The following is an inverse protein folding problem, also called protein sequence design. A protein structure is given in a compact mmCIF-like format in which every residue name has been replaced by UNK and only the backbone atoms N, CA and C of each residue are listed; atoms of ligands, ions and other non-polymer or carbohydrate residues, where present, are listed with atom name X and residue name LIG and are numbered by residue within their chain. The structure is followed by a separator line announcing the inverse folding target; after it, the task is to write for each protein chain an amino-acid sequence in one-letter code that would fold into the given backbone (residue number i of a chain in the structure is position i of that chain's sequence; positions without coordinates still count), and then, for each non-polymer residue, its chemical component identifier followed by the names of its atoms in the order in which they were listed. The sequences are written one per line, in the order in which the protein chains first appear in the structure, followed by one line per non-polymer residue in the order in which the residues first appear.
data_IF_319842655163
#
_entry.id   IF_319842655163
#
_cell.length_a   1.000
_cell.length_b   1.000
_cell.length_c   1.000
_cell.angle_alpha   90.00
_cell.angle_beta   90.00
_cell.angle_gamma   90.00
#
_symmetry.space_group_name_H-M   'P 1'
#
loop_
_entity.id
_entity.type
_entity.pdbx_description
1 polymer ?
#
# COMPACT_ATOMS: atom_id res chain seq x y z
N UNK A 1 -57.38 60.39 -4.95
CA UNK A 1 -57.74 60.88 -3.25
C UNK A 1 -58.98 59.90 -2.88
N UNK A 2 -58.84 59.38 -1.76
CA UNK A 2 -59.23 57.63 -1.23
C UNK A 2 -60.51 58.12 -0.36
N UNK A 3 -61.07 57.15 -0.44
CA UNK A 3 -62.03 56.83 0.53
C UNK A 3 -61.79 55.03 1.11
N UNK A 4 -61.48 54.51 2.25
CA UNK A 4 -62.16 53.45 2.91
C UNK A 4 -62.72 54.20 4.38
N UNK A 5 -64.00 53.51 4.65
CA UNK A 5 -64.05 52.42 5.73
C UNK A 5 -65.05 51.83 5.62
N UNK A 6 -64.91 50.04 5.87
CA UNK A 6 -66.25 49.75 6.74
C UNK A 6 -65.49 48.29 7.50
N UNK A 7 -66.06 48.36 8.83
CA UNK A 7 -65.79 47.82 9.89
C UNK A 7 -66.86 46.77 9.88
N UNK A 8 -66.59 45.40 10.05
CA UNK A 8 -67.62 44.58 11.22
C UNK A 8 -67.20 43.29 12.19
N UNK A 9 -67.55 42.57 12.81
CA UNK A 9 -67.12 43.04 14.16
C UNK A 9 -66.69 41.12 14.67
N UNK A 10 -66.07 41.31 15.74
CA UNK A 10 -65.88 40.14 16.31
C UNK A 10 -66.30 38.91 17.09
N UNK A 11 -66.38 38.11 17.25
CA UNK A 11 -67.01 36.94 18.27
C UNK A 11 -65.97 35.48 18.79
N UNK A 12 -66.36 34.95 19.63
CA UNK A 12 -64.98 34.47 20.86
C UNK A 12 -64.54 33.21 20.76
N UNK A 13 -63.73 33.32 21.59
CA UNK A 13 -62.38 32.21 22.11
C UNK A 13 -63.16 31.16 22.85
N UNK A 14 -62.44 29.93 22.43
CA UNK A 14 -62.57 28.59 23.01
C UNK A 14 -61.64 28.26 23.83
N UNK A 15 -62.22 27.79 24.97
CA UNK A 15 -61.40 27.69 26.21
C UNK A 15 -60.72 26.14 26.39
N UNK A 16 -59.57 26.35 27.22
CA UNK A 16 -58.65 25.16 27.61
C UNK A 16 -59.51 23.86 28.38
N UNK A 17 -59.27 22.81 28.62
CA UNK A 17 -59.92 21.69 29.35
C UNK A 17 -58.81 22.08 30.85
N UNK A 18 -59.43 22.19 31.96
CA UNK A 18 -59.16 21.75 33.18
C UNK A 18 -58.89 20.33 33.24
N UNK A 19 -57.81 19.74 34.10
CA UNK A 19 -57.81 18.56 34.23
C UNK A 19 -57.68 18.68 36.39
N UNK A 20 -59.01 17.90 36.49
CA UNK A 20 -59.29 17.86 38.06
C UNK A 20 -58.18 17.06 39.41
N UNK A 21 -57.87 17.43 40.08
CA UNK A 21 -57.36 17.14 40.78
C UNK A 21 -58.09 16.35 42.06
N UNK A 22 -57.68 15.35 42.74
CA UNK A 22 -57.91 14.28 43.51
C UNK A 22 -56.92 13.82 44.03
N UNK A 23 -57.14 14.01 45.36
CA UNK A 23 -56.16 13.68 46.69
C UNK A 23 -56.30 12.41 47.23
N UNK A 24 -54.77 12.41 47.47
CA UNK A 24 -54.20 11.49 49.17
C UNK A 24 -54.67 10.04 49.38
N UNK A 25 -53.43 9.33 49.85
CA UNK A 25 -53.30 9.33 50.93
C UNK A 25 -52.49 7.53 50.65
N UNK A 26 -51.51 7.58 51.16
CA UNK A 26 -50.94 6.84 51.41
C UNK A 26 -49.33 6.75 51.67
N UNK A 27 -48.92 6.81 52.55
CA UNK A 27 -47.40 7.21 53.43
C UNK A 27 -46.69 5.82 53.47
N UNK A 28 -45.97 5.78 52.77
CA UNK A 28 -44.66 4.95 53.07
C UNK A 28 -42.98 5.94 52.42
N UNK A 29 -42.26 5.84 53.59
CA UNK A 29 -41.40 6.48 53.82
C UNK A 29 -40.12 5.81 53.37
N UNK A 30 -39.18 5.94 52.41
CA UNK A 30 -37.99 5.38 52.64
C UNK A 30 -37.53 4.87 51.30
N UNK A 31 -37.91 4.85 49.54
CA UNK A 31 -36.86 4.49 48.67
C UNK A 31 -36.93 5.34 47.82
N UNK A 32 -37.29 6.46 47.60
CA UNK A 32 -37.58 7.18 46.71
C UNK A 32 -36.55 8.32 46.84
N UNK A 33 -36.62 8.59 48.16
CA UNK A 33 -35.55 9.46 48.75
C UNK A 33 -33.64 9.29 49.02
N UNK A 34 -33.78 7.74 49.13
CA UNK A 34 -32.61 7.30 48.96
C UNK A 34 -31.80 7.37 47.56
N UNK A 35 -32.93 6.87 46.41
CA UNK A 35 -32.04 7.00 45.02
C UNK A 35 -31.60 7.80 44.68
N UNK A 36 -32.15 9.40 44.92
CA UNK A 36 -32.35 10.76 44.78
C UNK A 36 -30.85 11.26 45.67
N UNK A 37 -30.97 10.90 46.78
CA UNK A 37 -29.40 11.02 47.19
C UNK A 37 -27.93 10.38 46.80
N UNK A 38 -28.37 8.61 47.13
CA UNK A 38 -27.48 8.15 45.66
C UNK A 38 -27.15 8.94 44.34
N UNK A 39 -28.12 9.00 43.46
CA UNK A 39 -28.02 10.15 42.24
C UNK A 39 -27.13 11.05 42.72
N UNK A 40 -27.50 11.85 43.71
CA UNK A 40 -27.18 13.43 43.95
C UNK A 40 -25.57 13.17 44.22
N UNK A 41 -25.02 11.84 44.98
CA UNK A 41 -23.71 11.77 45.30
C UNK A 41 -23.10 11.02 44.11
N UNK A 42 -23.45 10.51 43.25
CA UNK A 42 -22.75 9.84 42.36
C UNK A 42 -22.66 11.09 41.86
N UNK A 43 -23.50 11.92 41.04
CA UNK A 43 -23.45 13.22 39.85
C UNK A 43 -22.11 14.36 40.77
N UNK A 44 -22.03 14.38 41.83
CA UNK A 44 -21.41 15.12 42.93
C UNK A 44 -19.90 14.47 42.60
N UNK A 45 -19.55 13.05 42.91
CA UNK A 45 -18.49 12.25 42.41
C UNK A 45 -17.90 12.50 40.97
N UNK A 46 -19.15 12.67 40.17
CA UNK A 46 -18.49 12.74 38.59
C UNK A 46 -18.09 13.80 38.45
N UNK A 47 -18.70 15.32 39.36
CA UNK A 47 -18.31 16.35 39.33
C UNK A 47 -16.72 16.63 40.15
N UNK A 48 -16.35 16.06 41.01
CA UNK A 48 -15.60 16.17 41.48
C UNK A 48 -14.34 15.11 40.92
N UNK A 49 -14.09 14.48 40.27
CA UNK A 49 -13.45 13.64 39.42
C UNK A 49 -13.13 14.70 38.37
N UNK A 50 -13.83 15.03 38.23
CA UNK A 50 -13.38 16.31 36.72
C UNK A 50 -12.82 17.63 37.11
N UNK A 51 -13.05 18.15 38.53
CA UNK A 51 -12.63 19.38 39.14
C UNK A 51 -10.98 18.74 39.51
N UNK A 52 -10.89 17.54 39.41
CA UNK A 52 -9.12 17.22 40.20
C UNK A 52 -8.13 16.75 39.01
N UNK A 53 -8.54 17.17 38.04
CA UNK A 53 -7.48 16.68 36.82
C UNK A 53 -6.57 17.69 36.99
N UNK A 54 -5.56 17.54 37.05
CA UNK A 54 -4.45 18.68 36.95
C UNK A 54 -5.03 19.15 35.53
N UNK A 55 -4.33 20.17 35.29
CA UNK A 55 -4.74 20.88 34.10
C UNK A 55 -3.74 19.97 33.32
N UNK A 56 -4.39 19.10 32.38
CA UNK A 56 -3.75 18.46 30.94
C UNK A 56 -3.17 19.77 30.14
N UNK A 57 -1.89 20.57 30.63
CA UNK A 57 -0.90 21.13 29.92
C UNK A 57 -0.72 19.99 28.72
N UNK A 58 -1.67 20.07 27.58
CA UNK A 58 -1.27 19.27 26.42
C UNK A 58 -0.17 19.92 26.22
N UNK A 59 1.35 19.30 26.44
CA UNK A 59 2.52 19.39 26.19
C UNK A 59 1.99 18.64 24.89
N UNK A 60 1.94 19.79 24.05
CA UNK A 60 2.24 19.74 22.83
C UNK A 60 3.85 19.72 22.76
N UNK A 61 4.15 18.55 22.77
CA UNK A 61 5.21 18.20 22.78
C UNK A 61 5.86 17.49 21.52
N UNK A 62 4.76 18.11 20.10
CA UNK A 62 4.60 17.99 18.53
C UNK A 62 5.99 17.97 18.11
N UNK A 63 6.85 17.17 18.46
CA UNK A 63 8.41 17.09 17.62
C UNK A 63 8.54 15.76 17.49
N UNK A 64 7.64 14.80 16.98
CA UNK A 64 7.85 13.45 17.21
C UNK A 64 8.31 13.00 15.82
N UNK A 65 7.01 12.81 15.01
CA UNK A 65 7.81 11.52 13.83
C UNK A 65 8.66 12.08 12.57
N UNK A 66 8.24 13.31 11.82
CA UNK A 66 9.05 13.68 11.26
C UNK A 66 10.77 14.07 11.53
N UNK A 67 10.60 14.20 12.32
CA UNK A 67 11.95 15.15 12.93
C UNK A 67 12.68 13.49 13.69
N UNK A 68 11.61 12.79 14.23
CA UNK A 68 12.20 11.10 14.32
C UNK A 68 12.56 10.53 13.00
N UNK A 69 11.54 10.57 11.91
CA UNK A 69 12.03 10.31 10.78
C UNK A 69 13.67 10.84 9.84
N UNK A 70 13.48 11.99 9.95
CA UNK A 70 14.36 12.28 9.07
C UNK A 70 15.65 13.71 9.81
N UNK A 71 15.35 13.26 11.31
CA UNK A 71 16.64 13.64 12.15
C UNK A 71 16.34 15.13 12.00
N UNK A 72 15.82 15.28 13.69
CA UNK A 72 16.75 17.24 13.75
C UNK A 72 18.01 17.27 14.04
N UNK A 73 18.30 17.37 13.50
CA UNK A 73 20.49 17.24 13.95
C UNK A 73 21.16 18.81 12.68
N UNK A 74 21.27 19.62 12.78
CA UNK A 74 22.27 20.24 12.49
C UNK A 74 23.46 19.69 12.41
N UNK A 75 23.76 19.00 11.19
CA UNK A 75 25.21 18.83 10.58
C UNK A 75 25.34 20.84 10.24
N UNK A 76 26.36 21.09 11.38
CA UNK A 76 27.36 22.11 10.52
C UNK A 76 28.72 21.16 10.74
N UNK A 77 28.95 21.28 9.41
CA UNK A 77 30.17 20.56 9.02
C UNK A 77 31.27 20.69 9.62
N UNK A 78 31.78 20.18 10.68
CA UNK A 78 33.21 21.09 10.52
C UNK A 78 33.86 21.08 9.51
N UNK A 79 34.41 22.84 9.48
CA UNK A 79 35.52 23.42 8.40
C UNK A 79 36.68 22.69 8.78
N UNK A 80 36.80 21.88 7.33
CA UNK A 80 38.44 21.21 7.28
C UNK A 80 39.70 22.70 8.24
N UNK A 81 40.33 22.37 9.45
CA UNK A 81 41.26 23.41 9.76
C UNK A 81 42.02 23.81 8.22
N UNK A 82 42.69 24.79 8.03
CA UNK A 82 43.30 25.92 7.06
C UNK A 82 44.68 25.35 6.66
N UNK A 83 44.34 24.82 5.12
CA UNK A 83 45.75 24.66 5.02
C UNK A 83 46.14 25.64 4.05
N UNK A 84 47.04 26.47 4.87
CA UNK A 84 47.68 27.67 4.03
C UNK A 84 48.48 26.67 2.54
N UNK A 85 48.19 26.64 1.70
CA UNK A 85 48.84 25.84 0.21
C UNK A 85 48.55 27.18 -0.51
N UNK A 86 49.32 28.36 -0.15
CA UNK A 86 49.52 29.56 -2.19
C UNK A 86 49.39 28.59 -3.52
N UNK A 87 48.32 29.49 -3.67
CA UNK A 87 47.51 29.52 -5.05
C UNK A 87 49.25 30.28 -5.91
N UNK A 88 49.91 29.84 -6.84
CA UNK A 88 50.89 30.15 -7.75
C UNK A 88 49.64 31.42 -8.70
N UNK A 89 50.13 32.12 -8.59
CA UNK A 89 49.30 33.15 -9.72
C UNK A 89 49.38 32.29 -11.46
N UNK A 90 48.61 32.68 -11.90
CA UNK A 90 48.48 31.97 -13.32
C UNK A 90 49.58 33.02 -13.99
N UNK A 91 51.03 32.16 -14.20
CA UNK A 91 51.67 32.63 -15.39
C UNK A 91 51.22 32.29 -16.55
N UNK A 92 51.39 33.55 -17.43
CA UNK A 92 51.10 33.75 -19.33
C UNK A 92 52.29 33.02 -19.41
N UNK A 93 52.02 31.85 -19.82
CA UNK A 93 53.18 31.39 -20.94
C UNK A 93 52.82 31.63 -22.21
N UNK A 94 54.02 32.55 -22.79
CA UNK A 94 53.52 32.93 -24.55
C UNK A 94 54.16 31.05 -25.02
N UNK A 95 52.87 31.10 -26.39
CA UNK A 95 53.17 30.29 -27.07
C UNK A 95 54.56 29.72 -27.44
N UNK A 96 54.65 28.79 -27.54
CA UNK A 96 56.01 28.13 -28.04
C UNK A 96 55.86 28.44 -29.96
N UNK A 97 56.62 28.71 -30.25
CA UNK A 97 56.88 29.11 -31.78
C UNK A 97 56.68 27.80 -32.34
N UNK A 98 56.43 27.77 -33.96
CA UNK A 98 55.78 26.50 -34.58
C UNK A 98 56.95 25.31 -34.66
N UNK A 99 56.77 24.42 -35.04
CA UNK A 99 56.98 23.43 -35.97
C UNK A 99 58.34 22.40 -35.69
N UNK A 100 58.01 21.71 -35.50
CA UNK A 100 58.33 19.89 -35.57
C UNK A 100 57.22 19.04 -35.61
N UNK A 101 56.74 18.74 -37.27
CA UNK A 101 55.91 17.70 -37.47
C UNK A 101 56.19 16.47 -37.39
N UNK A 102 56.18 15.41 -36.81
CA UNK A 102 56.33 13.86 -36.95
C UNK A 102 54.81 13.17 -37.57
N UNK A 103 55.50 12.53 -38.51
CA UNK A 103 54.50 12.16 -39.32
C UNK A 103 53.24 10.87 -38.57
N UNK A 104 52.26 11.00 -38.30
CA UNK A 104 51.32 10.67 -37.10
C UNK A 104 51.13 9.36 -38.28
N UNK A 105 51.27 8.20 -37.15
CA UNK A 105 51.06 7.15 -36.94
C UNK A 105 48.80 7.27 -37.65
N UNK A 106 48.42 6.97 -38.80
CA UNK A 106 47.12 6.57 -39.01
C UNK A 106 46.98 5.90 -37.73
N UNK A 107 45.79 6.93 -37.36
CA UNK A 107 44.65 6.85 -35.90
C UNK A 107 43.41 5.88 -36.83
N UNK A 108 43.68 4.40 -36.62
CA UNK A 108 42.79 3.58 -37.21
C UNK A 108 41.11 3.88 -36.79
N UNK A 109 40.43 4.29 -36.98
CA UNK A 109 39.21 5.18 -36.70
C UNK A 109 38.60 3.52 -36.24
N UNK A 110 37.91 3.14 -35.21
CA UNK A 110 37.33 2.49 -34.85
C UNK A 110 36.32 2.61 -35.82
N UNK A 111 35.82 1.28 -36.00
CA UNK A 111 34.86 0.70 -37.24
C UNK A 111 33.47 1.40 -36.36
N UNK A 112 32.23 2.05 -37.15
CA UNK A 112 30.98 2.58 -36.94
C UNK A 112 30.43 1.65 -35.73
N UNK A 113 29.81 2.02 -34.87
CA UNK A 113 28.76 1.31 -33.77
C UNK A 113 27.91 0.29 -34.91
N UNK A 114 27.81 -0.70 -35.27
CA UNK A 114 26.91 -1.69 -36.18
C UNK A 114 25.33 -0.81 -35.95
N UNK A 115 24.45 -0.78 -36.82
CA UNK A 115 23.06 -0.79 -35.97
C UNK A 115 22.73 -1.50 -35.19
N UNK A 116 22.29 -0.88 -34.01
CA UNK A 116 21.29 -2.24 -33.51
C UNK A 116 20.28 -2.57 -34.12
N UNK A 117 19.31 -3.59 -34.31
CA UNK A 117 18.81 -4.35 -34.72
C UNK A 117 17.55 -4.03 -34.02
N UNK A 118 17.10 -3.01 -33.59
CA UNK A 118 16.15 -2.94 -32.62
C UNK A 118 14.72 -3.60 -33.43
N UNK A 119 14.40 -5.11 -32.97
CA UNK A 119 13.19 -5.75 -33.34
C UNK A 119 12.25 -4.94 -32.54
N UNK A 120 11.35 -4.26 -33.90
CA UNK A 120 9.96 -3.20 -33.42
C UNK A 120 9.36 -3.91 -32.46
N UNK A 121 8.80 -3.41 -31.11
CA UNK A 121 8.23 -3.29 -30.04
C UNK A 121 6.49 -4.07 -30.75
N UNK A 122 5.84 -5.09 -30.56
CA UNK A 122 4.57 -5.21 -30.81
C UNK A 122 3.94 -4.30 -30.56
N UNK A 123 3.35 -3.86 -32.21
CA UNK A 123 2.44 -2.43 -31.93
C UNK A 123 1.47 -2.93 -31.01
N UNK A 124 0.89 -2.36 -30.00
CA UNK A 124 -0.11 -2.66 -29.46
C UNK A 124 -1.17 -1.74 -30.43
N UNK A 125 -2.48 -2.80 -30.54
CA UNK A 125 -3.62 -2.27 -31.81
C UNK A 125 -4.45 -2.28 -30.24
N UNK A 126 -5.28 -1.39 -30.05
CA UNK A 126 -6.20 -0.81 -29.45
C UNK A 126 -7.34 -0.94 -29.70
N UNK A 127 -8.64 -2.43 -29.99
CA UNK A 127 -9.49 -2.57 -29.93
C UNK A 127 -10.91 -1.28 -30.04
N UNK A 128 -11.59 -1.32 -30.80
CA UNK A 128 -12.86 -0.62 -30.71
C UNK A 128 -13.29 -0.52 -29.32
N UNK A 129 -13.99 0.55 -28.03
CA UNK A 129 -14.02 0.42 -27.24
C UNK A 129 -15.68 0.18 -27.51
N UNK A 130 -16.53 -0.48 -26.47
CA UNK A 130 -17.99 -0.83 -26.62
C UNK A 130 -18.79 0.57 -25.82
N UNK A 131 -19.93 0.77 -26.20
CA UNK A 131 -20.43 1.84 -25.96
C UNK A 131 -20.64 2.43 -24.83
N UNK A 132 -21.40 0.80 -24.05
CA UNK A 132 -21.72 1.62 -22.78
C UNK A 132 -20.17 0.95 -21.75
N UNK A 133 -18.52 0.50 -22.32
CA UNK A 133 -17.56 0.30 -21.38
C UNK A 133 -17.35 0.92 -20.29
N UNK A 134 -17.05 0.43 -19.12
CA UNK A 134 -16.97 0.85 -17.88
C UNK A 134 -15.48 1.64 -17.55
N UNK A 135 -15.42 2.81 -17.41
CA UNK A 135 -14.62 3.98 -17.17
C UNK A 135 -13.66 4.21 -16.43
N UNK A 136 -12.59 3.47 -16.57
CA UNK A 136 -11.16 3.91 -15.31
C UNK A 136 -11.16 5.40 -15.52
N UNK A 137 -10.99 6.59 -14.33
CA UNK A 137 -10.57 7.71 -15.09
C UNK A 137 -9.36 7.53 -13.58
N UNK A 138 -8.08 8.08 -14.68
CA UNK A 138 -6.98 8.48 -13.73
C UNK A 138 -6.74 10.02 -13.39
N UNK A 139 -6.50 10.05 -12.22
CA UNK A 139 -5.85 11.61 -11.64
C UNK A 139 -4.29 11.17 -11.40
N UNK A 140 -4.10 12.80 -11.47
CA UNK A 140 -2.49 12.64 -10.73
C UNK A 140 -1.37 13.05 -11.40
N UNK A 141 -0.20 13.05 -10.73
CA UNK A 141 1.03 13.82 -11.59
C UNK A 141 1.36 12.99 -13.02
N UNK A 142 2.65 13.32 -12.97
CA UNK A 142 3.57 12.67 -14.56
C UNK A 142 3.40 11.19 -14.08
N UNK A 143 3.88 10.44 -13.08
CA UNK A 143 3.47 8.54 -12.51
C UNK A 143 2.23 8.71 -13.11
N UNK A 144 1.18 8.97 -12.68
CA UNK A 144 -0.11 8.89 -12.93
C UNK A 144 -0.57 8.57 -14.37
N UNK A 145 0.17 9.38 -15.40
CA UNK A 145 -0.26 9.50 -17.05
C UNK A 145 0.82 8.42 -17.47
N UNK A 146 1.99 8.10 -16.54
CA UNK A 146 2.99 6.67 -16.68
C UNK A 146 1.72 5.85 -16.77
N UNK A 147 0.92 5.64 -15.38
CA UNK A 147 -0.03 4.51 -15.26
C UNK A 147 -1.09 4.27 -16.52
N UNK A 148 -1.78 5.07 -16.41
CA UNK A 148 -2.97 5.43 -17.45
C UNK A 148 -2.10 4.94 -18.75
N UNK A 149 -1.21 4.97 -19.45
CA UNK A 149 -0.26 4.44 -20.59
C UNK A 149 -0.74 2.98 -20.25
N UNK A 150 -0.25 2.40 -19.28
CA UNK A 150 0.22 1.32 -18.83
C UNK A 150 -1.32 0.54 -18.95
N UNK A 151 -2.12 1.06 -18.48
CA UNK A 151 -3.71 1.22 -18.26
C UNK A 151 -4.33 0.37 -19.24
N UNK A 152 -4.00 1.59 -20.26
CA UNK A 152 -4.47 1.92 -22.25
C UNK A 152 -4.20 0.25 -22.60
N UNK A 153 -2.87 0.09 -22.04
CA UNK A 153 -2.44 -1.23 -23.03
C UNK A 153 -2.48 -2.93 -22.44
N UNK A 154 -2.91 -2.54 -21.25
CA UNK A 154 -3.41 -4.06 -20.28
C UNK A 154 -5.05 -4.12 -20.89
N UNK A 155 -6.00 -3.08 -20.67
CA UNK A 155 -7.27 -3.26 -21.41
C UNK A 155 -7.49 -2.84 -23.15
N UNK A 156 -6.38 -3.06 -23.72
CA UNK A 156 -6.51 -3.02 -25.07
C UNK A 156 -7.36 -4.16 -26.05
N UNK A 157 -7.44 -4.60 -25.58
CA UNK A 157 -8.12 -6.07 -26.06
C UNK A 157 -9.29 -6.39 -25.16
N UNK A 158 -9.71 -5.56 -24.43
CA UNK A 158 -11.11 -5.40 -23.44
C UNK A 158 -12.01 -4.35 -24.00
N UNK A 159 -12.98 -4.62 -25.01
CA UNK A 159 -13.79 -3.78 -25.33
C UNK A 159 -14.51 -2.98 -24.32
N UNK A 160 -14.87 -3.61 -23.12
CA UNK A 160 -15.94 -3.19 -22.34
C UNK A 160 -14.86 -2.34 -21.01
N UNK A 161 -13.75 -1.96 -21.27
CA UNK A 161 -13.15 -0.77 -20.45
C UNK A 161 -12.33 -0.21 -21.11
N UNK A 162 -12.88 1.18 -20.87
CA UNK A 162 -12.57 2.04 -21.27
C UNK A 162 -11.50 2.92 -20.57
N UNK A 163 -10.38 3.39 -20.59
CA UNK A 163 -9.00 4.42 -19.57
C UNK A 163 -9.16 5.59 -19.71
N UNK A 164 -9.32 6.71 -19.14
CA UNK A 164 -9.60 8.34 -19.02
C UNK A 164 -8.86 8.39 -18.43
N UNK A 165 -7.43 8.84 -18.88
CA UNK A 165 -6.12 9.89 -18.27
C UNK A 165 -6.74 11.58 -17.91
N UNK A 166 -6.68 11.78 -16.65
CA UNK A 166 -7.21 13.30 -16.76
C UNK A 166 -6.06 14.08 -15.66
N UNK A 167 -4.77 13.06 -15.80
CA UNK A 167 -2.99 13.36 -15.70
C UNK A 167 -2.83 14.48 -15.80
N UNK A 168 -1.99 15.80 -14.41
CA UNK A 168 -1.42 16.82 -15.18
C UNK A 168 -0.25 16.40 -14.57
N UNK A 169 0.91 16.81 -15.59
CA UNK A 169 2.31 16.22 -15.29
C UNK A 169 3.33 17.07 -13.80
N UNK A 170 2.75 18.55 -13.53
CA UNK A 170 3.23 19.41 -12.75
C UNK A 170 2.15 19.39 -11.39
N UNK A 171 1.31 18.18 -11.46
CA UNK A 171 0.06 18.38 -10.48
C UNK A 171 0.98 18.45 -9.03
N UNK A 172 0.42 18.63 -8.00
CA UNK A 172 0.63 18.60 -6.57
C UNK A 172 -0.19 18.30 -5.92
N UNK A 173 -0.57 18.20 -4.32
CA UNK A 173 -1.12 18.28 -3.55
C UNK A 173 -0.76 19.32 -2.29
N UNK A 174 0.47 19.93 -2.68
CA UNK A 174 1.14 21.05 -1.75
C UNK A 174 0.43 22.51 -2.57
N UNK A 175 0.90 22.50 -3.61
CA UNK A 175 0.95 23.54 -4.51
C UNK A 175 -0.66 23.84 -5.22
N UNK A 176 -1.03 25.05 -5.07
CA UNK A 176 -2.20 25.50 -5.93
C UNK A 176 -1.88 26.74 -6.74
N UNK A 177 -0.95 27.27 -6.65
CA UNK A 177 -0.87 28.16 -7.69
C UNK A 177 -0.62 28.12 -9.13
N UNK A 178 0.41 27.25 -9.69
CA UNK A 178 -0.07 26.25 -11.00
C UNK A 178 -1.09 26.12 -11.30
N UNK A 179 -1.70 24.79 -10.36
CA UNK A 179 -2.69 24.60 -10.66
C UNK A 179 -3.92 24.03 -9.20
N UNK A 180 -5.20 24.65 -8.77
CA UNK A 180 -6.12 23.84 -7.78
C UNK A 180 -6.89 22.42 -7.92
N UNK A 181 -5.63 21.82 -7.82
CA UNK A 181 -6.15 19.96 -8.30
C UNK A 181 -7.58 20.19 -7.24
N UNK A 182 -7.61 20.41 -6.19
CA UNK A 182 -8.55 20.46 -5.45
C UNK A 182 -9.98 21.14 -5.95
N UNK A 183 -9.81 22.51 -5.92
CA UNK A 183 -10.61 22.97 -6.45
C UNK A 183 -11.05 22.59 -7.95
N UNK A 184 -10.37 22.03 -8.79
CA UNK A 184 -11.13 21.69 -9.99
C UNK A 184 -11.57 20.13 -10.29
N UNK A 185 -11.19 19.51 -9.01
CA UNK A 185 -11.59 17.91 -8.90
C UNK A 185 -13.30 17.70 -9.12
N UNK A 186 -14.41 18.52 -8.25
CA UNK A 186 -15.57 18.20 -8.72
C UNK A 186 -16.06 18.59 -9.87
N UNK A 187 -15.55 19.66 -10.76
CA UNK A 187 -16.16 19.59 -12.22
C UNK A 187 -15.10 18.72 -13.32
N UNK A 188 -14.18 18.27 -12.90
CA UNK A 188 -13.55 16.76 -13.58
C UNK A 188 -14.26 15.72 -13.48
N UNK A 189 -14.97 15.50 -12.31
CA UNK A 189 -15.89 14.55 -11.38
C UNK A 189 -17.09 14.59 -12.21
N UNK A 190 -17.75 15.77 -12.71
CA UNK A 190 -19.06 15.51 -13.59
C UNK A 190 -19.01 15.85 -15.21
N UNK A 191 -17.72 15.48 -15.39
CA UNK A 191 -17.88 16.01 -17.40
C UNK A 191 -17.98 14.89 -17.60
N UNK A 192 -17.91 13.44 -17.05
CA UNK A 192 -18.34 12.03 -17.97
C UNK A 192 -19.04 11.00 -16.65
N UNK A 193 -19.34 10.07 -17.18
CA UNK A 193 -19.49 8.86 -16.41
C UNK A 193 -18.27 7.99 -16.28
N UNK A 194 -17.91 7.93 -14.68
CA UNK A 194 -16.43 6.86 -14.72
C UNK A 194 -17.19 5.89 -13.50
N UNK A 195 -16.44 5.10 -13.84
CA UNK A 195 -17.24 3.71 -12.74
C UNK A 195 -16.16 3.46 -11.89
N UNK A 196 -14.60 3.49 -12.37
CA UNK A 196 -13.69 3.57 -11.10
C UNK A 196 -12.53 4.81 -11.49
N UNK A 197 -12.07 4.70 -10.26
CA UNK A 197 -11.48 6.22 -9.53
C UNK A 197 -9.73 6.03 -9.41
N UNK A 198 -9.17 6.05 -9.98
CA UNK A 198 -7.51 5.95 -9.92
C UNK A 198 -6.74 7.31 -9.66
N UNK A 199 -6.04 7.21 -8.18
CA UNK A 199 -5.51 8.53 -7.91
C UNK A 199 -3.98 7.92 -7.82
N UNK A 200 -2.79 8.45 -8.45
CA UNK A 200 -1.65 8.68 -7.93
C UNK A 200 -0.84 9.90 -8.20
N UNK A 201 -0.53 10.57 -6.60
CA UNK A 201 0.10 11.45 -6.63
C UNK A 201 1.20 11.50 -5.24
N UNK A 202 1.80 12.58 -5.94
CA UNK A 202 3.27 13.35 -4.53
C UNK A 202 4.34 13.07 -5.44
N UNK A 203 4.98 12.85 -6.37
CA UNK A 203 6.25 13.11 -6.98
C UNK A 203 6.62 14.50 -6.93
N UNK A 204 5.82 15.54 -7.22
CA UNK A 204 6.01 16.99 -7.03
C UNK A 204 5.59 17.59 -5.61
N UNK A 205 5.04 16.99 -5.02
CA UNK A 205 4.34 17.31 -3.57
C UNK A 205 5.95 17.49 -2.05
N UNK A 206 7.32 17.09 -2.43
CA UNK A 206 8.84 17.47 -2.06
C UNK A 206 8.86 18.75 -1.88
N UNK A 207 8.31 20.18 -1.53
CA UNK A 207 8.11 21.55 -0.93
C UNK A 207 7.19 22.25 0.30
N UNK A 208 7.59 22.94 0.28
CA UNK A 208 7.05 23.79 1.43
C UNK A 208 5.57 23.95 1.31
N UNK A 209 4.41 24.65 2.39
CA UNK A 209 3.32 25.23 1.92
C UNK A 209 3.82 26.87 1.53
N UNK A 210 2.68 27.29 0.99
CA UNK A 210 2.55 29.15 0.40
C UNK A 210 1.05 29.03 0.85
N UNK A 211 1.11 30.71 1.79
CA UNK A 211 -0.16 31.40 1.70
C UNK A 211 -0.50 31.81 0.24
N UNK A 212 -1.47 31.84 -0.43
CA UNK A 212 -2.03 31.75 -1.45
C UNK A 212 -1.97 33.70 -1.86
N UNK A 213 -2.55 34.28 -0.84
CA UNK A 213 -2.66 35.65 -1.10
C UNK A 213 -1.45 36.89 -0.52
N UNK A 214 -0.85 35.91 -0.03
CA UNK A 214 0.51 36.29 0.25
C UNK A 214 1.90 35.80 0.00
N UNK A 215 1.81 35.13 -1.07
CA UNK A 215 3.12 33.89 -1.10
C UNK A 215 3.91 33.92 -0.12
N UNK A 216 3.55 34.16 1.21
CA UNK A 216 4.46 33.57 2.60
C UNK A 216 4.68 32.16 2.64
N UNK A 217 5.80 31.78 2.83
CA UNK A 217 5.53 30.57 3.15
C UNK A 217 4.94 30.15 4.62
N UNK A 218 4.23 28.73 4.93
CA UNK A 218 3.55 28.90 5.99
C UNK A 218 4.00 27.66 6.69
N UNK A 219 4.06 26.92 5.91
CA UNK A 219 4.31 25.23 6.82
C UNK A 219 5.60 24.67 5.96
N UNK A 220 6.91 24.70 6.84
CA UNK A 220 8.21 24.36 6.14
C UNK A 220 7.68 22.51 5.97
N UNK A 221 8.72 22.33 4.67
CA UNK A 221 8.59 20.69 4.64
C UNK A 221 9.01 19.77 5.53
N UNK A 222 8.34 18.72 5.95
CA UNK A 222 8.68 17.76 7.41
C UNK A 222 8.96 18.30 8.50
N UNK A 223 7.78 19.55 8.68
CA UNK A 223 7.34 19.60 10.25
C UNK A 223 5.93 19.26 10.23
N UNK A 224 5.44 19.28 11.57
CA UNK A 224 4.25 18.68 11.92
C UNK A 224 3.08 19.41 11.57
N UNK A 225 3.66 20.67 11.46
CA UNK A 225 2.19 21.71 10.90
C UNK A 225 2.07 21.07 9.14
N UNK A 226 3.40 20.79 8.12
CA UNK A 226 3.51 20.50 7.23
C UNK A 226 2.93 18.58 6.56
N UNK A 227 2.68 17.90 7.82
CA UNK A 227 2.02 17.00 7.80
C UNK A 227 0.52 17.16 8.30
N UNK A 228 0.43 17.72 8.81
CA UNK A 228 -0.84 18.32 8.91
C UNK A 228 -1.63 19.07 8.03
N UNK A 229 -1.22 19.53 7.46
CA UNK A 229 -1.48 20.52 6.17
C UNK A 229 -1.67 19.42 5.19
N UNK A 230 -0.74 18.76 4.61
CA UNK A 230 -1.07 17.85 3.80
C UNK A 230 -1.57 16.35 4.17
N UNK A 231 -2.09 16.28 4.86
CA UNK A 231 -3.06 15.04 5.57
C UNK A 231 -4.49 15.63 5.46
N UNK A 232 -4.57 17.01 5.60
CA UNK A 232 -5.46 17.63 5.11
C UNK A 232 -6.17 17.40 3.55
N UNK A 233 -5.24 18.12 3.05
CA UNK A 233 -5.40 17.99 1.64
C UNK A 233 -5.70 16.19 1.20
N UNK A 234 -4.86 15.38 1.69
CA UNK A 234 -5.31 14.38 0.77
C UNK A 234 -6.81 14.25 1.41
N UNK A 235 -7.54 14.36 2.81
CA UNK A 235 -8.82 14.12 3.14
C UNK A 235 -9.76 14.77 2.14
N UNK A 236 -9.39 15.74 2.06
CA UNK A 236 -10.44 16.76 0.65
C UNK A 236 -9.93 16.46 -0.02
N UNK A 237 -9.50 15.69 -0.90
CA UNK A 237 -9.80 14.45 -2.23
C UNK A 237 -10.38 13.59 -2.37
N UNK A 238 -9.80 12.53 -1.21
CA UNK A 238 -10.52 11.20 -0.57
C UNK A 238 -12.18 11.61 -0.31
N UNK A 239 -12.50 12.90 -0.04
CA UNK A 239 -13.99 13.39 0.45
C UNK A 239 -14.93 13.57 -0.96
N UNK A 240 -13.58 14.44 -1.45
CA UNK A 240 -14.47 14.64 -3.17
C UNK A 240 -14.63 13.18 -3.67
N UNK A 241 -14.15 12.13 -3.85
CA UNK A 241 -13.73 11.22 -4.62
C UNK A 241 -14.68 10.40 -4.21
N UNK A 242 -15.20 10.30 -2.62
CA UNK A 242 -16.15 8.93 -2.15
C UNK A 242 -17.55 9.45 -2.53
N UNK A 243 -17.53 11.28 -2.60
CA UNK A 243 -19.16 11.93 -2.60
C UNK A 243 -19.76 10.93 -4.16
N UNK A 244 -18.86 10.42 -4.96
CA UNK A 244 -19.35 10.05 -6.36
C UNK A 244 -19.96 8.44 -5.69
N UNK A 245 -19.35 7.74 -4.98
CA UNK A 245 -20.01 6.40 -5.00
C UNK A 245 -18.89 5.41 -5.40
N UNK A 246 -17.76 5.82 -6.22
CA UNK A 246 -17.26 4.89 -7.40
C UNK A 246 -16.09 4.18 -6.73
N UNK A 247 -15.77 3.04 -6.61
CA UNK A 247 -14.51 2.52 -6.53
C UNK A 247 -13.24 3.52 -6.26
N UNK A 248 -12.21 3.27 -5.03
CA UNK A 248 -11.37 4.56 -5.47
C UNK A 248 -9.56 3.98 -5.20
N UNK A 249 -9.07 3.72 -6.31
CA UNK A 249 -8.24 3.01 -5.89
C UNK A 249 -6.97 4.04 -5.66
N UNK A 250 -6.44 4.14 -4.71
CA UNK A 250 -4.78 5.38 -4.39
C UNK A 250 -3.45 4.03 -4.80
N UNK A 251 -2.89 4.18 -5.72
CA UNK A 251 -1.78 3.95 -6.15
C UNK A 251 -0.46 4.61 -5.18
N UNK A 252 0.19 4.05 -4.58
CA UNK A 252 1.73 4.71 -4.14
C UNK A 252 2.44 4.92 -4.62
N UNK A 253 3.42 5.74 -4.54
CA UNK A 253 4.31 6.36 -5.08
C UNK A 253 5.79 5.61 -5.15
N UNK A 254 6.14 4.96 -6.80
CA UNK A 254 7.67 4.10 -6.17
C UNK A 254 8.66 4.70 -6.05
N UNK A 255 9.74 4.14 -5.14
CA UNK A 255 10.95 4.42 -5.23
C UNK A 255 11.78 5.42 -6.66
N UNK A 256 12.38 6.12 -6.61
CA UNK A 256 12.85 6.66 -7.45
C UNK A 256 14.97 6.81 -7.38
N UNK A 257 15.57 7.17 -8.11
CA UNK A 257 16.73 7.13 -8.18
C UNK A 257 17.63 8.01 -6.80
N UNK A 258 17.03 9.42 -6.78
CA UNK A 258 16.94 10.86 -6.27
C UNK A 258 16.88 10.19 -4.50
N UNK A 259 17.85 9.77 -4.07
CA UNK A 259 17.68 9.19 -2.20
C UNK A 259 17.25 9.94 -1.19
N UNK A 260 16.59 11.53 -1.78
CA UNK A 260 16.10 12.15 -0.78
C UNK A 260 14.61 12.65 -0.80
N UNK A 261 13.83 12.17 -2.10
CA UNK A 261 13.02 11.87 -2.90
C UNK A 261 12.72 10.92 -2.65
N UNK A 262 13.11 9.53 -2.52
CA UNK A 262 12.82 8.39 -2.43
C UNK A 262 12.45 8.06 -1.32
N UNK A 263 13.37 8.50 -0.32
CA UNK A 263 13.05 8.54 1.35
C UNK A 263 11.49 9.49 1.61
N UNK A 264 11.45 10.83 0.61
CA UNK A 264 10.26 11.15 1.52
C UNK A 264 9.09 10.62 0.80
N UNK A 265 8.72 10.04 -0.67
CA UNK A 265 7.85 9.47 -1.08
C UNK A 265 7.73 7.86 -0.33
N UNK A 266 8.75 7.48 0.59
CA UNK A 266 7.79 6.36 1.35
C UNK A 266 7.31 6.53 2.82
N UNK A 267 7.68 7.57 3.39
CA UNK A 267 7.24 8.49 4.46
C UNK A 267 5.93 8.68 4.01
N UNK A 268 5.62 9.65 2.60
CA UNK A 268 4.77 10.31 1.98
C UNK A 268 3.35 8.82 1.95
N UNK A 269 3.88 7.80 1.35
CA UNK A 269 2.98 6.34 0.99
C UNK A 269 2.10 6.20 2.28
N UNK A 270 3.28 6.25 3.80
CA UNK A 270 2.75 5.73 4.68
C UNK A 270 1.38 6.87 5.12
N UNK A 271 1.59 7.39 5.05
CA UNK A 271 0.53 8.53 5.70
C UNK A 271 -0.61 8.58 5.00
N UNK A 272 -0.38 8.28 3.01
CA UNK A 272 -1.54 8.20 1.99
C UNK A 272 -2.49 6.90 2.59
N UNK A 273 -1.50 5.97 2.70
CA UNK A 273 -1.83 4.41 2.73
C UNK A 273 -3.30 4.73 3.96
N UNK A 274 -2.98 5.26 5.26
CA UNK A 274 -3.24 4.98 6.67
C UNK A 274 -4.70 6.15 6.32
N UNK A 275 -4.70 6.79 5.31
CA UNK A 275 -5.42 8.07 4.93
C UNK A 275 -6.57 7.21 4.18
N UNK A 276 -6.30 6.83 3.15
CA UNK A 276 -6.79 6.00 2.07
C UNK A 276 -7.84 4.74 2.38
N UNK A 277 -7.06 3.95 3.61
CA UNK A 277 -8.01 2.83 4.25
C UNK A 277 -8.83 3.20 5.10
N UNK A 278 -8.37 4.07 5.86
CA UNK A 278 -9.22 4.90 7.28
C UNK A 278 -10.69 5.77 6.55
N UNK A 279 -10.84 5.94 4.86
CA UNK A 279 -11.70 6.09 3.97
C UNK A 279 -12.68 5.43 3.45
N UNK A 280 -12.27 3.79 3.65
CA UNK A 280 -12.77 2.87 2.67
C UNK A 280 -12.40 2.60 1.58
N UNK A 281 -11.24 3.56 1.08
CA UNK A 281 -10.58 3.58 -0.34
C UNK A 281 -9.61 2.73 -0.08
N UNK A 282 -9.30 1.89 -1.16
CA UNK A 282 -8.29 0.62 -1.32
C UNK A 282 -6.54 1.50 -1.93
N UNK A 283 -5.53 1.07 -0.67
CA UNK A 283 -3.82 1.37 -1.39
C UNK A 283 -3.96 0.19 -2.09
N UNK A 284 -2.78 0.78 -3.03
CA UNK A 284 -2.06 0.27 -3.88
C UNK A 284 -0.68 0.57 -4.01
N UNK A 285 -0.25 -0.83 -2.74
CA UNK A 285 1.31 -0.79 -2.65
C UNK A 285 1.88 -1.25 -3.62
N UNK A 286 2.79 -0.55 -4.75
CA UNK A 286 3.50 -0.69 -5.43
C UNK A 286 5.21 -0.53 -5.07
N UNK A 287 5.16 -0.43 -4.08
CA UNK A 287 7.13 -0.32 -3.59
C UNK A 287 7.85 -1.76 -3.99
N UNK A 288 7.39 -2.95 -3.48
CA UNK A 288 8.32 -3.99 -3.65
C UNK A 288 8.14 -4.26 -4.97
N UNK A 289 7.40 -3.88 -5.75
CA UNK A 289 7.19 -4.14 -7.20
C UNK A 289 8.60 -3.72 -8.12
N UNK A 290 9.59 -2.37 -7.36
CA UNK A 290 10.09 -1.36 -8.06
C UNK A 290 11.56 -1.34 -7.41
N UNK A 291 11.73 -2.23 -6.14
CA UNK A 291 12.79 -2.60 -5.14
C UNK A 291 13.87 -3.58 -5.94
N UNK A 292 14.91 -3.17 -5.36
CA UNK A 292 15.53 -4.64 -5.52
C UNK A 292 15.44 -5.56 -4.27
N UNK A 293 16.36 -6.50 -4.23
CA UNK A 293 16.06 -7.58 -2.99
C UNK A 293 16.52 -7.05 -1.76
N UNK A 294 17.29 -6.29 -1.52
CA UNK A 294 17.55 -5.07 -0.34
C UNK A 294 16.04 -3.87 -0.33
N UNK A 295 15.26 -3.80 -1.10
CA UNK A 295 14.57 -2.68 -0.87
C UNK A 295 14.79 -1.30 -1.25
N UNK A 296 15.90 -1.52 -2.21
CA UNK A 296 16.51 -0.40 -2.64
C UNK A 296 15.99 0.01 -3.87
N UNK A 297 16.15 1.49 -4.90
CA UNK A 297 16.24 1.76 -6.19
C UNK A 297 16.83 0.93 -7.05
N UNK A 298 16.12 0.48 -7.71
CA UNK A 298 16.65 -0.24 -9.48
C UNK A 298 16.20 0.34 -10.55
N UNK A 299 16.99 0.16 -11.34
CA UNK A 299 16.49 0.87 -12.79
C UNK A 299 15.68 -0.71 -13.66
N UNK A 300 16.14 -1.57 -13.44
CA UNK A 300 15.40 -2.65 -13.89
C UNK A 300 15.26 -3.87 -13.01
N UNK A 301 13.99 -4.50 -13.26
CA UNK A 301 13.13 -5.76 -12.87
C UNK A 301 12.66 -6.41 -13.60
N UNK A 302 11.75 -7.97 -13.06
CA UNK A 302 10.96 -8.41 -13.54
C UNK A 302 9.91 -7.54 -14.45
N UNK A 303 9.85 -8.01 -15.73
CA UNK A 303 7.85 -7.35 -16.02
C UNK A 303 7.26 -7.93 -15.67
N UNK A 304 5.89 -8.15 -16.15
CA UNK A 304 4.77 -8.67 -15.73
C UNK A 304 5.03 -10.28 -16.50
N UNK A 305 5.50 -10.93 -17.52
CA UNK A 305 5.73 -11.77 -17.70
C UNK A 305 7.09 -12.44 -16.77
N UNK A 306 7.91 -12.12 -15.80
CA UNK A 306 8.60 -12.08 -14.76
C UNK A 306 9.98 -12.28 -15.46
N UNK A 307 9.77 -11.48 -16.69
CA UNK A 307 11.06 -11.29 -17.84
C UNK A 307 11.87 -10.07 -17.02
N UNK A 308 13.25 -10.32 -16.50
CA UNK A 308 14.35 -8.69 -16.17
C UNK A 308 14.68 -8.02 -17.34
N UNK A 309 13.55 -6.76 -16.87
CA UNK A 309 13.97 -5.58 -18.33
C UNK A 309 13.81 -4.13 -17.50
N UNK A 310 14.84 -3.51 -17.97
CA UNK A 310 14.72 -2.11 -17.86
C UNK A 310 13.23 -1.46 -17.52
N UNK A 311 12.92 -0.59 -16.42
CA UNK A 311 11.05 0.13 -16.06
C UNK A 311 11.70 1.01 -16.05
N UNK A 312 12.99 1.99 -15.58
CA UNK A 312 13.42 3.12 -15.69
C UNK A 312 13.76 3.79 -16.85
N UNK A 313 12.89 4.86 -17.07
CA UNK A 313 13.40 5.98 -18.15
C UNK A 313 14.70 6.68 -17.52
N UNK A 314 15.73 6.66 -18.13
CA UNK A 314 17.34 7.44 -18.18
C UNK A 314 17.42 8.75 -17.08
N UNK A 315 16.37 8.86 -16.67
CA UNK A 315 15.67 10.54 -15.61
C UNK A 315 15.85 9.42 -14.42
N UNK A 316 15.80 8.33 -14.15
CA UNK A 316 15.55 7.64 -12.64
C UNK A 316 14.38 7.74 -12.04
N UNK A 317 13.37 8.51 -12.49
CA UNK A 317 12.01 9.00 -11.87
C UNK A 317 11.51 8.38 -12.82
N UNK A 318 10.59 8.49 -14.63
CA UNK A 318 9.77 7.81 -14.96
C UNK A 318 9.77 6.38 -15.30
N UNK A 319 8.79 5.59 -15.64
CA UNK A 319 8.78 4.88 -16.04
C UNK A 319 8.64 4.53 -17.64
N UNK A 320 9.66 3.61 -18.15
CA UNK A 320 9.59 3.56 -19.66
C UNK A 320 8.52 2.48 -20.21
N UNK A 321 7.89 2.06 -21.24
CA UNK A 321 6.72 1.37 -21.66
C UNK A 321 6.54 -0.03 -20.99
N UNK A 322 8.09 -1.05 -20.91
CA UNK A 322 7.87 -2.10 -19.58
C UNK A 322 7.37 -1.93 -18.66
N UNK A 323 7.81 -0.68 -17.28
CA UNK A 323 7.61 -0.25 -16.46
C UNK A 323 6.87 0.06 -16.25
N UNK A 324 5.67 1.03 -17.37
CA UNK A 324 4.40 1.58 -17.20
C UNK A 324 3.55 0.01 -17.54
N UNK A 325 3.24 -0.74 -18.01
CA UNK A 325 2.71 -1.99 -18.25
C UNK A 325 2.61 -2.70 -17.00
N UNK A 326 4.25 -3.07 -15.85
CA UNK A 326 4.32 -3.34 -14.91
C UNK A 326 3.59 -2.65 -13.96
N UNK A 327 3.61 -1.42 -14.22
CA UNK A 327 2.55 -0.27 -12.94
C UNK A 327 1.43 -0.52 -12.70
N UNK A 328 1.00 -0.70 -14.01
CA UNK A 328 -0.78 -0.79 -14.68
C UNK A 328 -1.23 -2.18 -14.17
N UNK A 329 0.08 -3.32 -13.93
CA UNK A 329 -0.77 -4.25 -13.63
C UNK A 329 -1.15 -4.40 -12.10
N UNK A 330 -0.59 -4.20 -11.25
CA UNK A 330 -0.60 -3.73 -9.76
C UNK A 330 -2.24 -3.73 -9.51
N UNK A 331 -2.64 -2.32 -11.00
CA UNK A 331 -4.09 -1.06 -10.94
C UNK A 331 -5.37 -2.42 -11.57
N UNK A 332 -4.78 -3.13 -12.35
CA UNK A 332 -5.68 -3.84 -13.23
C UNK A 332 -6.29 -5.52 -12.96
N UNK A 333 -5.62 -5.50 -11.58
CA UNK A 333 -5.87 -6.75 -10.60
C UNK A 333 -7.19 -6.57 -10.19
N UNK A 334 -6.85 -5.41 -9.48
CA UNK A 334 -8.07 -4.85 -8.57
C UNK A 334 -9.44 -4.57 -9.26
N UNK A 335 -9.20 -3.94 -11.03
CA UNK A 335 -10.50 -3.66 -11.48
C UNK A 335 -11.16 -5.05 -12.18
N UNK A 336 -10.11 -5.58 -12.80
CA UNK A 336 -10.64 -6.93 -12.91
C UNK A 336 -11.28 -7.72 -12.10
N UNK A 337 -11.25 -8.01 -10.23
CA UNK A 337 -11.66 -8.74 -9.64
C UNK A 337 -12.87 -8.40 -9.48
N UNK A 338 -13.12 -6.40 -9.48
CA UNK A 338 -14.50 -5.77 -9.28
C UNK A 338 -15.60 -6.54 -10.17
N UNK A 339 -14.55 -6.24 -11.77
CA UNK A 339 -15.75 -6.71 -12.96
C UNK A 339 -16.31 -8.09 -12.86
N UNK A 340 -15.30 -9.31 -12.27
CA UNK A 340 -15.69 -10.70 -11.84
C UNK A 340 -16.61 -10.33 -11.06
N UNK A 341 -16.62 -9.46 -9.56
CA UNK A 341 -17.73 -9.84 -8.48
C UNK A 341 -19.25 -8.71 -9.12
N UNK A 342 -18.89 -7.67 -9.69
CA UNK A 342 -19.96 -7.34 -10.55
C UNK A 342 -20.27 -7.81 -11.66
N UNK A 343 -21.34 -9.41 -11.97
CA UNK A 343 -21.46 -10.32 -12.19
C UNK A 343 -22.90 -9.27 -13.64
N UNK A 344 -22.51 -9.37 -14.88
CA UNK A 344 -23.38 -8.43 -15.88
C UNK A 344 -25.16 -8.87 -15.14
N UNK A 345 -25.73 -7.52 -14.97
CA UNK A 345 -27.00 -7.44 -14.82
C UNK A 345 -28.05 -8.83 -15.80
N UNK A 346 -28.14 -9.67 -14.87
CA UNK A 346 -29.42 -10.16 -15.95
C UNK A 346 -29.75 -9.49 -17.11
N UNK A 347 -29.59 -10.32 -17.91
CA UNK A 347 -30.39 -10.05 -18.96
C UNK A 347 -32.00 -9.83 -18.72
N UNK A 348 -32.73 -8.69 -19.12
CA UNK A 348 -34.36 -9.02 -19.18
C UNK A 348 -34.89 -10.63 -20.08
N UNK A 349 -34.81 -11.36 -18.73
CA UNK A 349 -36.21 -12.77 -18.82
C UNK A 349 -37.17 -12.86 -19.81
N UNK A 350 -36.82 -12.67 -21.56
CA UNK A 350 -38.12 -13.05 -21.50
C UNK A 350 -38.74 -14.19 -21.41
N UNK A 351 -40.46 -13.42 -21.35
CA UNK A 351 -41.11 -14.22 -20.46
C UNK A 351 -41.62 -15.85 -20.71
N UNK A 352 -41.32 -16.91 -19.40
CA UNK A 352 -41.38 -17.79 -19.91
C UNK A 352 -42.41 -18.15 -20.18
N UNK A 353 -42.90 -19.57 -21.53
CA UNK A 353 -44.03 -20.07 -21.95
C UNK A 353 -44.63 -20.84 -21.24
N UNK A 354 -45.95 -20.92 -20.95
CA UNK A 354 -46.72 -21.83 -19.83
C UNK A 354 -46.01 -23.47 -19.81
N UNK A 355 -45.91 -23.87 -18.94
CA UNK A 355 -45.58 -25.23 -18.72
C UNK A 355 -46.59 -26.49 -19.46
N UNK A 356 -46.27 -27.29 -20.01
CA UNK A 356 -46.42 -28.84 -20.71
C UNK A 356 -46.74 -29.61 -19.49
N UNK A 357 -47.59 -30.51 -19.86
CA UNK A 357 -47.95 -31.27 -18.53
C UNK A 357 -47.08 -32.43 -18.21
N UNK A 358 -46.23 -32.58 -17.33
CA UNK A 358 -45.73 -34.23 -17.44
C UNK A 358 -46.36 -35.82 -17.23
N UNK A 359 -45.78 -36.38 -18.41
CA UNK A 359 -46.39 -37.92 -18.22
C UNK A 359 -45.24 -38.56 -17.20
N UNK A 360 -46.16 -39.79 -16.54
CA UNK A 360 -45.45 -40.77 -15.55
C UNK A 360 -44.24 -41.40 -16.68
N UNK A 361 -43.24 -41.48 -16.08
CA UNK A 361 -42.03 -42.55 -16.38
C UNK A 361 -42.10 -43.93 -16.37
N UNK A 362 -42.23 -44.35 -17.82
CA UNK A 362 -41.27 -45.37 -18.29
C UNK A 362 -40.17 -46.00 -17.44
N UNK A 363 -39.97 -47.19 -16.58
CA UNK A 363 -38.54 -47.49 -16.62
C UNK A 363 -38.22 -48.47 -17.36
N UNK A 364 -37.24 -48.22 -17.89
CA UNK A 364 -36.33 -49.19 -18.96
C UNK A 364 -35.24 -49.50 -18.62
N UNK A 365 -35.10 -50.83 -18.43
CA UNK A 365 -34.39 -51.79 -17.71
C UNK A 365 -32.75 -51.56 -18.53
N UNK A 366 -31.89 -51.37 -17.82
CA UNK A 366 -30.22 -51.45 -18.45
C UNK A 366 -29.60 -50.98 -18.79
N UNK A 367 -28.87 -50.17 -17.69
CA UNK A 367 -27.30 -49.93 -18.21
C UNK A 367 -26.30 -50.48 -17.68
N UNK A 368 -25.19 -50.70 -18.20
CA UNK A 368 -24.09 -51.66 -17.79
C UNK A 368 -23.38 -51.19 -16.21
N UNK A 369 -23.07 -51.99 -15.44
CA UNK A 369 -22.79 -51.24 -13.85
C UNK A 369 -21.82 -50.65 -13.83
N UNK A 370 -21.81 -49.85 -12.66
CA UNK A 370 -20.58 -48.92 -12.32
C UNK A 370 -19.39 -49.31 -11.96
N UNK A 371 -18.33 -48.97 -12.60
CA UNK A 371 -16.65 -48.96 -12.17
C UNK A 371 -16.82 -48.96 -10.66
N UNK A 372 -15.61 -49.70 -9.87
CA UNK A 372 -15.60 -49.72 -8.42
C UNK A 372 -15.16 -48.71 -8.21
N UNK A 373 -15.00 -47.84 -7.18
CA UNK A 373 -14.30 -46.89 -6.45
C UNK A 373 -13.33 -47.23 -6.30
N UNK A 374 -12.16 -46.16 -7.20
CA UNK A 374 -10.84 -46.17 -6.78
C UNK A 374 -10.46 -45.65 -5.29
N UNK A 375 -9.46 -46.71 -4.91
CA UNK A 375 -8.93 -46.74 -3.39
C UNK A 375 -8.13 -45.56 -2.83
N UNK A 376 -8.39 -44.39 -3.33
CA UNK A 376 -7.72 -43.32 -2.19
C UNK A 376 -8.26 -42.63 -1.27
N UNK A 377 -8.50 -43.70 0.16
CA UNK A 377 -8.60 -42.66 1.38
C UNK A 377 -7.83 -43.04 2.39
N UNK A 378 -6.36 -42.36 2.12
CA UNK A 378 -5.73 -42.29 3.32
C UNK A 378 -5.07 -40.73 3.08
N UNK A 379 -6.20 -40.00 4.28
CA UNK A 379 -5.53 -38.46 4.54
C UNK A 379 -4.39 -39.05 5.04
N UNK A 380 -3.23 -38.08 4.38
CA UNK A 380 -2.13 -38.21 5.59
C UNK A 380 -2.31 -36.66 6.64
N UNK A 381 -1.45 -37.07 7.69
CA UNK A 381 -1.97 -35.50 8.69
C UNK A 381 -1.56 -34.73 7.95
N UNK A 382 -2.35 -33.52 8.00
CA UNK A 382 -1.87 -32.04 7.78
C UNK A 382 -0.46 -31.90 8.17
N UNK A 383 0.27 -31.40 7.82
CA UNK A 383 2.26 -30.70 8.41
C UNK A 383 1.40 -29.27 7.88
N UNK A 384 1.52 -28.39 9.78
CA UNK A 384 1.39 -27.41 9.78
C UNK A 384 2.64 -26.39 9.71
N UNK A 385 2.71 -25.85 9.24
CA UNK A 385 4.13 -24.82 9.07
C UNK A 385 4.48 -23.97 9.98
N UNK A 386 3.33 -24.17 11.18
CA UNK A 386 3.56 -22.99 12.00
C UNK A 386 4.53 -24.11 12.92
N UNK A 387 5.58 -23.70 13.67
CA UNK A 387 6.14 -24.57 14.07
C UNK A 387 5.99 -25.18 15.99
N UNK A 388 6.81 -26.27 16.07
CA UNK A 388 6.82 -26.49 17.62
C UNK A 388 7.16 -28.39 16.70
N UNK A 389 8.61 -28.33 16.92
CA UNK A 389 8.69 -30.00 17.15
C UNK A 389 8.76 -30.60 18.62
N UNK A 390 7.93 -31.57 18.81
CA UNK A 390 8.10 -32.31 20.19
C UNK A 390 8.83 -33.33 19.88
N UNK A 391 9.74 -33.70 20.74
CA UNK A 391 10.57 -34.98 20.56
C UNK A 391 9.65 -36.22 20.97
N UNK A 392 10.61 -37.17 20.38
CA UNK A 392 10.35 -38.29 20.49
C UNK A 392 9.23 -38.89 19.22
N UNK A 393 9.84 -39.46 18.37
CA UNK A 393 9.31 -40.42 17.46
C UNK A 393 10.85 -41.14 16.92
N UNK A 394 11.37 -42.09 17.20
CA UNK A 394 12.71 -42.94 16.81
C UNK A 394 11.93 -43.47 15.43
N UNK A 395 12.93 -43.44 14.91
CA UNK A 395 12.66 -43.78 13.50
C UNK A 395 13.09 -45.14 13.13
N UNK A 396 11.85 -46.03 13.19
CA UNK A 396 11.89 -47.19 12.86
C UNK A 396 11.58 -47.54 11.13
N UNK A 397 12.60 -48.49 10.47
CA UNK A 397 12.52 -48.45 9.49
C UNK A 397 12.59 -50.18 8.60
N UNK A 398 11.97 -50.28 7.62
CA UNK A 398 11.03 -51.25 7.11
C UNK A 398 11.95 -52.57 7.30
N UNK A 399 11.47 -53.63 7.81
CA UNK A 399 12.13 -55.08 7.66
C UNK A 399 12.55 -55.53 8.89
N UNK A 400 11.16 -56.39 9.79
CA UNK A 400 11.32 -57.73 11.30
C UNK A 400 10.38 -57.69 11.70
N UNK A 401 10.15 -58.96 12.47
CA UNK A 401 9.13 -59.70 12.83
C UNK A 401 8.76 -59.46 14.05
N UNK A 402 7.28 -59.35 14.04
CA UNK A 402 6.81 -58.22 15.44
C UNK A 402 7.00 -59.62 16.44
N UNK A 403 7.03 -58.80 18.28
CA UNK A 403 6.12 -59.71 19.52
C UNK A 403 4.87 -59.01 19.73
N UNK A 404 3.91 -59.54 19.56
CA UNK A 404 3.04 -59.84 21.01
C UNK A 404 2.36 -57.84 21.58
N UNK A 405 1.37 -58.09 21.71
CA UNK A 405 0.48 -57.43 22.82
C UNK A 405 0.48 -57.99 24.09
N UNK A 406 0.13 -57.45 25.55
CA UNK A 406 -1.38 -56.96 25.20
C UNK A 406 -1.87 -55.88 26.32
N UNK A 407 -3.04 -55.39 26.50
CA UNK A 407 -3.59 -55.06 27.99
C UNK A 407 -4.30 -53.66 27.72
N UNK A 408 -5.65 -53.43 27.10
CA UNK A 408 -6.73 -52.38 27.62
C UNK A 408 -7.15 -52.97 28.95
N UNK A 409 -8.31 -52.13 30.03
CA UNK A 409 -9.01 -50.84 29.38
C UNK A 409 -9.43 -50.02 29.96
N UNK A 410 -10.39 -49.17 29.70
CA UNK A 410 -11.33 -47.92 30.69
C UNK A 410 -10.89 -47.08 31.80
N UNK A 411 -11.56 -45.89 31.36
CA UNK A 411 -12.92 -45.69 31.12
C UNK A 411 -13.40 -44.38 31.18
N UNK A 412 -14.74 -43.86 30.77
CA UNK A 412 -14.96 -42.09 30.22
C UNK A 412 -15.21 -41.56 31.86
N UNK A 413 -14.79 -40.00 31.74
CA UNK A 413 -16.23 -38.85 32.04
C UNK A 413 -16.31 -37.55 31.77
N UNK A 414 -17.38 -36.81 31.05
CA UNK A 414 -17.32 -35.80 30.14
C UNK A 414 -17.04 -34.39 31.69
N UNK A 415 -17.04 -33.05 31.73
CA UNK A 415 -17.55 -32.08 32.19
C UNK A 415 -16.80 -31.07 32.14
N UNK A 416 -17.31 -30.19 31.29
CA UNK A 416 -17.77 -28.56 31.80
C UNK A 416 -16.03 -27.96 32.20
N UNK A 417 -15.94 -26.59 31.39
CA UNK A 417 -15.90 -25.15 31.35
C UNK A 417 -15.04 -24.70 30.63
N UNK A 418 -15.38 -23.82 29.51
CA UNK A 418 -14.60 -22.90 29.14
C UNK A 418 -14.08 -21.62 30.38
N UNK A 419 -12.62 -21.80 30.25
CA UNK A 419 -12.20 -20.65 30.53
C UNK A 419 -10.94 -19.66 30.05
N UNK A 420 -11.10 -18.60 29.41
CA UNK A 420 -10.25 -17.78 28.25
C UNK A 420 -8.71 -17.98 29.36
N UNK A 421 -7.85 -18.74 28.69
CA UNK A 421 -6.54 -18.11 29.04
C UNK A 421 -5.64 -17.10 28.79
N UNK A 422 -5.22 -16.38 29.01
CA UNK A 422 -4.28 -14.98 28.97
C UNK A 422 -3.19 -15.25 27.52
N UNK A 423 -3.19 -14.61 26.92
CA UNK A 423 -1.83 -14.64 25.58
C UNK A 423 -0.79 -15.16 26.08
N UNK A 424 0.12 -15.67 25.40
CA UNK A 424 1.69 -16.26 25.90
C UNK A 424 2.20 -15.26 25.72
N UNK A 425 3.28 -14.68 26.53
CA UNK A 425 4.72 -13.82 26.54
C UNK A 425 5.42 -14.53 25.70
N UNK A 426 6.39 -13.98 24.80
CA UNK A 426 7.42 -14.31 24.17
C UNK A 426 8.49 -15.27 24.95
N UNK A 427 8.88 -16.03 24.65
CA UNK A 427 10.06 -16.57 25.76
C UNK A 427 11.36 -16.16 24.37
N UNK A 428 12.05 -15.92 25.03
CA UNK A 428 13.31 -15.47 24.66
C UNK A 428 14.26 -16.74 24.56
N UNK A 429 14.26 -17.39 23.12
CA UNK A 429 14.92 -18.71 23.09
C UNK A 429 16.49 -18.67 22.89
N UNK A 430 17.23 -18.77 23.92
CA UNK A 430 19.16 -18.95 23.71
C UNK A 430 19.33 -19.92 22.06
N UNK A 431 20.24 -18.98 21.40
CA UNK A 431 20.90 -19.82 20.56
C UNK A 431 21.21 -20.93 21.06
N UNK A 432 21.29 -22.24 20.62
CA UNK A 432 22.04 -23.40 20.72
C UNK A 432 23.26 -23.47 20.58
N UNK A 433 24.15 -23.46 21.12
CA UNK A 433 25.99 -23.28 20.69
C UNK A 433 26.12 -24.64 20.50
N UNK A 434 25.75 -25.48 19.81
CA UNK A 434 26.22 -26.40 18.54
C UNK A 434 25.17 -26.22 17.49
N UNK A 435 25.46 -26.58 16.11
CA UNK A 435 24.77 -27.05 14.85
C UNK A 435 24.62 -28.39 14.97
N UNK A 436 23.32 -28.35 14.08
CA UNK A 436 23.09 -29.54 13.75
C UNK A 436 24.04 -30.42 13.04
N UNK A 437 24.05 -31.18 13.86
CA UNK A 437 25.39 -32.86 13.86
C UNK A 437 26.52 -32.61 15.04
N UNK A 438 26.06 -31.51 15.82
CA UNK A 438 26.97 -31.80 17.28
C UNK A 438 28.69 -30.82 16.81
N UNK A 439 28.33 -29.96 15.89
CA UNK A 439 29.82 -29.54 15.87
C UNK A 439 29.61 -28.27 16.74
N UNK A 440 30.64 -27.73 17.48
CA UNK A 440 30.34 -26.85 18.50
C UNK A 440 30.53 -25.59 17.31
N UNK A 441 30.00 -24.30 17.13
CA UNK A 441 29.69 -23.15 16.31
C UNK A 441 31.16 -22.47 16.95
N UNK A 442 31.76 -22.42 17.17
CA UNK A 442 33.22 -22.24 17.69
C UNK A 442 34.25 -22.33 17.11
N UNK A 443 34.10 -23.67 16.46
CA UNK A 443 35.02 -24.73 15.89
C UNK A 443 34.78 -23.83 14.59
N UNK A 444 33.40 -23.49 13.90
CA UNK A 444 33.46 -23.29 12.42
C UNK A 444 34.29 -21.80 11.89
N UNK A 445 34.25 -22.26 10.08
CA UNK A 445 35.07 -21.33 9.86
C UNK A 445 34.46 -20.16 9.48
N UNK A 446 33.08 -19.89 9.71
CA UNK A 446 32.46 -18.58 9.71
C UNK A 446 32.60 -18.31 11.09
N UNK A 447 32.37 -18.69 12.30
CA UNK A 447 32.48 -18.33 13.22
C UNK A 447 34.27 -17.62 13.23
N UNK A 448 35.11 -18.65 13.21
CA UNK A 448 36.76 -17.57 13.39
C UNK A 448 37.06 -16.72 12.48
N UNK A 449 36.37 -16.53 11.11
CA UNK A 449 36.34 -15.58 10.33
C UNK A 449 35.46 -14.21 10.68
N UNK A 450 34.51 -14.32 11.27
CA UNK A 450 33.49 -13.16 11.64
C UNK A 450 33.72 -12.89 12.74
N UNK A 451 34.19 -13.76 13.96
CA UNK A 451 33.92 -13.35 15.00
C UNK A 451 35.03 -13.09 15.65
N UNK A 452 36.21 -14.46 15.44
CA UNK A 452 37.96 -14.45 15.60
C UNK A 452 38.32 -13.04 14.95
N UNK A 453 37.83 -12.79 13.78
CA UNK A 453 39.43 -12.32 12.42
C UNK A 453 40.14 -12.72 12.26
N UNK A 454 39.90 -14.33 12.04
CA UNK A 454 40.88 -15.07 11.65
C UNK A 454 41.31 -15.27 10.36
N UNK A 455 42.37 -15.07 9.51
CA UNK A 455 42.26 -15.23 8.00
C UNK A 455 42.05 -16.54 7.77
N UNK A 456 41.24 -16.94 6.68
CA UNK A 456 41.01 -18.09 6.13
C UNK A 456 41.64 -18.06 4.59
N UNK A 457 42.84 -19.05 4.83
CA UNK A 457 43.28 -19.70 3.91
C UNK A 457 42.51 -20.15 2.24
N UNK A 458 42.31 -19.75 1.21
CA UNK A 458 41.83 -20.40 0.16
C UNK A 458 42.70 -21.95 0.00
N UNK A 459 41.43 -22.91 -0.44
CA UNK A 459 42.03 -24.04 -0.92
C UNK A 459 42.66 -23.75 -2.11
N UNK A 460 43.62 -24.75 -2.60
CA UNK A 460 44.47 -24.48 -3.59
C UNK A 460 43.83 -25.27 -4.70
N UNK A 461 43.50 -24.25 -6.11
CA UNK A 461 42.99 -25.06 -6.99
C UNK A 461 41.77 -24.33 -7.55
N UNK A 462 41.26 -22.84 -7.01
CA UNK A 462 40.55 -21.99 -7.45
C UNK A 462 40.79 -21.37 -8.87
N UNK A 463 39.44 -20.98 -9.48
CA UNK A 463 39.04 -20.86 -10.62
C UNK A 463 39.84 -19.38 -10.75
N UNK A 464 40.59 -18.54 -9.47
CA UNK A 464 40.62 -17.02 -9.74
C UNK A 464 42.74 -17.61 -10.05
N UNK A 465 42.91 -19.15 -9.32
CA UNK A 465 44.50 -19.19 -9.75
C UNK A 465 45.10 -19.36 -11.52
N UNK A 466 43.97 -19.77 -12.17
CA UNK A 466 44.49 -19.76 -13.43
C UNK A 466 44.57 -18.59 -14.22
N UNK A 467 45.66 -18.11 -14.52
CA UNK A 467 45.75 -17.08 -15.65
C UNK A 467 45.60 -16.89 -17.01
N UNK A 468 44.62 -16.68 -17.39
CA UNK A 468 44.24 -16.24 -18.94
C UNK A 468 46.13 -15.58 -19.60
N UNK A 469 46.15 -16.43 -20.57
CA UNK A 469 47.27 -16.23 -21.60
C UNK A 469 47.08 -15.05 -22.21
N UNK A 470 47.81 -13.88 -22.43
CA UNK A 470 47.19 -12.79 -23.38
C UNK A 470 48.05 -13.04 -24.61
N UNK A 471 46.69 -12.85 -25.75
CA UNK A 471 47.34 -13.03 -27.14
C UNK A 471 48.21 -12.27 -27.84
N UNK A 472 49.47 -12.53 -28.27
CA UNK A 472 50.08 -12.05 -29.27
C UNK A 472 49.76 -11.56 -30.31
#
# INVERSE_FOLDING_TARGET
MPILPETMPAAPVTAAPRLRVAGRAGDRPGRLAGLVRLAAVLLLAVVSVLASAPPAAAQNDGGGFFRFLFGGGRQQAPTPPGGIGTRPPAGQYPAPPGGFGYPGQPETAAPPPRPRVSNPEPRIIEQPKDADAQVVLVLGDSQAAGLALGLQVAFADTPSVKVVSKARPSLSLVRDDEYDFLAQLPAMLQEGRFDFLVVMSGINDRQSFYDRKTGQKTDDLKTDKWEVAYRARIGAVLKALRETGKPIYWVGQPPVERPTLSAFLSVTNGIVKQLVEANGATFIDIWPGFTDDEGNFTYSGPDVDGKEKKLRAGDGTHFNRAGQRKLAFFVEQSIRDQLKGVAPAPEPALPEAPAAPVLPQEVILAAPPPLPPAPWKKIGPVVSLSGQVAPDAETELAGGPAPAAPGAPAARTSGSIVTVAPAPTPVLVKPSDAMPGGFPITETPLYRRFVRGENIEAPTGRIDDFRWRRPR
#
